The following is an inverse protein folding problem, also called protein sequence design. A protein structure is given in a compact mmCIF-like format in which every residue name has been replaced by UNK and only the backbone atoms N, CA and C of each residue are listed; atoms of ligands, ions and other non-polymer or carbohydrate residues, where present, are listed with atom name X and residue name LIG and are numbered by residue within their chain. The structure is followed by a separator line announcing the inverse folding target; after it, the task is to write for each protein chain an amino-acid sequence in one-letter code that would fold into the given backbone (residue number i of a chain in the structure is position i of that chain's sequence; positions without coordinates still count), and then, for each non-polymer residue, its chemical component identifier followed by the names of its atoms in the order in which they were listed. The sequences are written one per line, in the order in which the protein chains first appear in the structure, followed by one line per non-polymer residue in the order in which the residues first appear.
data_IF_691483884203
#
_entry.id   IF_691483884203
#
_cell.length_a   1.000
_cell.length_b   1.000
_cell.length_c   1.000
_cell.angle_alpha   90.00
_cell.angle_beta   90.00
_cell.angle_gamma   90.00
#
_symmetry.space_group_name_H-M   'P 1'
#
loop_
_entity.id
_entity.type
_entity.pdbx_description
1 polymer ?
#
# COMPACT_ATOMS: atom_id res chain seq x y z
N UNK A 1 45.31 33.01 -26.05
CA UNK A 1 44.69 31.88 -25.12
C UNK A 1 45.66 31.31 -23.94
N UNK A 2 45.20 31.65 -22.44
CA UNK A 2 45.72 31.49 -21.67
C UNK A 2 45.08 30.28 -20.59
N UNK A 3 45.57 29.38 -20.18
CA UNK A 3 45.44 27.99 -20.32
C UNK A 3 44.87 28.01 -18.65
N UNK A 4 43.50 27.78 -17.98
CA UNK A 4 43.16 28.26 -16.98
C UNK A 4 42.40 26.80 -16.05
N UNK A 5 43.44 25.84 -16.09
CA UNK A 5 43.19 24.59 -15.97
C UNK A 5 43.95 23.53 -15.18
N UNK A 6 44.95 24.60 -14.48
CA UNK A 6 45.71 24.44 -13.16
C UNK A 6 45.16 24.18 -11.91
N UNK A 7 44.16 24.86 -12.08
CA UNK A 7 43.09 24.92 -10.43
C UNK A 7 42.75 23.56 -9.85
N UNK A 8 41.84 22.78 -11.08
CA UNK A 8 41.12 22.01 -10.81
C UNK A 8 41.88 20.59 -9.98
N UNK A 9 43.31 20.16 -10.89
CA UNK A 9 43.71 19.35 -10.60
C UNK A 9 44.50 19.16 -9.03
N UNK A 10 44.25 20.34 -8.15
CA UNK A 10 45.41 20.72 -6.96
C UNK A 10 43.73 20.69 -6.58
N UNK A 11 42.55 20.22 -6.32
CA UNK A 11 41.21 20.21 -5.71
C UNK A 11 41.52 18.63 -5.55
N UNK A 12 41.94 17.68 -6.13
CA UNK A 12 41.18 16.36 -6.62
C UNK A 12 42.63 15.12 -5.74
N UNK A 13 43.81 16.52 -5.74
CA UNK A 13 45.03 15.63 -5.02
C UNK A 13 44.54 16.25 -3.54
N UNK A 14 43.80 16.65 -3.13
CA UNK A 14 43.28 17.53 -1.89
C UNK A 14 42.10 16.18 -1.47
N UNK A 15 41.16 15.67 -1.88
CA UNK A 15 40.27 14.63 -1.84
C UNK A 15 40.50 13.47 -1.72
N UNK A 16 41.89 12.95 -2.36
CA UNK A 16 42.50 11.99 -2.34
C UNK A 16 43.34 11.54 -0.93
N UNK A 17 43.79 12.51 -0.34
CA UNK A 17 44.19 12.52 1.12
C UNK A 17 43.32 12.58 1.67
N UNK A 18 42.10 13.04 1.42
CA UNK A 18 40.82 13.02 2.63
C UNK A 18 40.40 11.29 2.77
N UNK A 19 39.95 10.76 1.61
CA UNK A 19 39.66 9.20 1.39
C UNK A 19 40.90 8.56 2.34
N UNK A 20 42.33 8.24 2.51
CA UNK A 20 42.73 7.62 2.87
C UNK A 20 43.37 7.32 4.61
N UNK A 21 42.60 9.06 5.15
CA UNK A 21 42.56 9.25 6.45
C UNK A 21 40.97 8.78 6.94
N UNK A 22 40.37 8.85 6.20
CA UNK A 22 38.84 8.51 6.61
C UNK A 22 38.77 6.86 6.56
N UNK A 23 39.73 6.06 6.03
CA UNK A 23 39.84 4.55 5.93
C UNK A 23 40.64 4.04 6.90
N UNK A 24 42.01 5.03 7.73
CA UNK A 24 42.27 4.86 8.84
C UNK A 24 41.52 5.08 10.25
N UNK A 25 40.51 5.97 9.80
CA UNK A 25 39.71 6.46 11.36
C UNK A 25 38.90 5.41 11.34
N UNK A 26 38.21 5.13 10.32
CA UNK A 26 37.08 3.55 10.12
C UNK A 26 37.73 2.51 10.95
N UNK A 27 39.09 2.13 10.27
CA UNK A 27 39.89 0.93 10.79
C UNK A 27 40.31 1.22 12.62
N UNK A 28 40.32 2.38 12.72
CA UNK A 28 40.60 2.65 14.15
C UNK A 28 39.43 2.38 15.35
N UNK A 29 38.00 2.70 14.66
CA UNK A 29 36.34 2.48 15.13
C UNK A 29 36.17 0.83 15.41
N UNK A 30 36.63 0.29 14.05
CA UNK A 30 35.96 -1.05 14.61
C UNK A 30 36.62 -1.71 15.29
N UNK A 31 36.31 -2.19 16.47
CA UNK A 31 36.74 -3.07 17.47
C UNK A 31 37.43 -4.06 16.65
N UNK A 32 38.46 -5.30 17.33
CA UNK A 32 39.04 -6.51 16.77
C UNK A 32 38.10 -7.02 17.46
N UNK A 33 36.86 -7.35 16.33
CA UNK A 33 35.78 -8.33 17.14
C UNK A 33 36.62 -9.85 16.81
N UNK A 34 36.40 -10.70 17.92
CA UNK A 34 37.01 -11.82 17.72
C UNK A 34 36.63 -12.76 16.79
N UNK A 35 37.73 -13.06 16.05
CA UNK A 35 37.67 -14.10 14.63
C UNK A 35 36.39 -15.71 15.28
N UNK A 36 36.37 -15.54 16.21
CA UNK A 36 35.65 -16.95 16.86
C UNK A 36 34.11 -16.41 16.67
N UNK A 37 33.86 -15.05 17.27
CA UNK A 37 31.92 -14.33 16.61
C UNK A 37 31.76 -14.72 15.22
N UNK A 38 33.39 -13.87 14.51
CA UNK A 38 32.44 -14.29 13.23
C UNK A 38 31.77 -15.75 12.82
N UNK A 39 33.30 -16.65 13.00
CA UNK A 39 32.95 -18.23 12.60
C UNK A 39 31.38 -18.66 12.90
N UNK A 40 30.98 -18.19 14.03
CA UNK A 40 29.87 -19.11 14.80
C UNK A 40 28.61 -18.04 14.01
N UNK A 41 28.35 -17.09 13.68
CA UNK A 41 27.84 -16.22 13.33
C UNK A 41 27.63 -16.80 11.45
N UNK A 42 28.07 -17.02 11.35
CA UNK A 42 28.66 -17.14 9.85
C UNK A 42 28.43 -18.78 9.54
N UNK A 43 28.36 -19.42 10.45
CA UNK A 43 27.80 -20.95 10.78
C UNK A 43 26.47 -20.77 11.08
N UNK A 44 25.41 -19.77 11.95
CA UNK A 44 23.99 -19.69 12.02
C UNK A 44 23.62 -19.12 10.51
N UNK A 45 24.16 -18.46 9.85
CA UNK A 45 24.16 -18.09 9.08
C UNK A 45 23.43 -19.00 7.49
N UNK A 46 24.41 -20.18 7.61
CA UNK A 46 24.41 -20.75 6.42
C UNK A 46 23.24 -21.81 7.09
N UNK A 47 23.24 -22.58 8.59
CA UNK A 47 22.05 -23.13 8.99
C UNK A 47 20.55 -22.54 8.54
N UNK A 48 20.50 -21.46 9.08
CA UNK A 48 19.22 -20.64 8.55
C UNK A 48 18.57 -20.72 6.97
N UNK A 49 19.79 -20.68 6.60
CA UNK A 49 19.57 -20.68 4.49
C UNK A 49 19.32 -22.07 4.09
N UNK A 50 20.19 -22.93 4.84
CA UNK A 50 19.62 -24.35 4.66
C UNK A 50 18.58 -24.76 4.67
N UNK A 51 17.28 -24.52 6.23
CA UNK A 51 16.35 -24.55 6.79
C UNK A 51 15.63 -23.65 5.95
N UNK A 52 15.60 -22.50 5.69
CA UNK A 52 14.65 -21.94 4.35
C UNK A 52 14.60 -23.01 3.43
N UNK A 53 15.78 -23.19 2.36
CA UNK A 53 15.97 -24.29 1.66
C UNK A 53 14.77 -25.22 1.71
N UNK A 54 15.33 -26.02 2.72
CA UNK A 54 14.06 -27.12 2.88
C UNK A 54 13.01 -27.24 2.77
N UNK A 55 12.32 -26.23 3.57
CA UNK A 55 10.78 -25.80 3.75
C UNK A 55 10.36 -25.44 2.46
N UNK A 56 11.27 -24.71 1.52
CA UNK A 56 10.44 -24.66 -0.17
C UNK A 56 10.77 -25.72 -0.62
N UNK A 57 11.67 -26.84 -0.68
CA UNK A 57 11.53 -27.81 -1.34
C UNK A 57 9.90 -28.73 -0.70
N UNK A 58 10.02 -28.72 0.77
CA UNK A 58 8.97 -29.31 0.92
C UNK A 58 7.62 -28.97 0.63
N UNK A 59 7.30 -27.90 0.32
CA UNK A 59 6.19 -26.81 -0.14
C UNK A 59 5.92 -27.14 -1.29
N UNK A 60 7.18 -27.48 -2.29
CA UNK A 60 7.12 -27.93 -3.76
C UNK A 60 6.32 -29.32 -3.69
N UNK A 61 6.58 -30.21 -3.03
CA UNK A 61 6.46 -31.25 -2.91
C UNK A 61 4.95 -31.56 -2.69
N UNK A 62 4.50 -30.83 -1.86
CA UNK A 62 3.11 -30.49 -1.64
C UNK A 62 1.93 -30.30 -2.29
N UNK A 63 2.53 -29.32 -3.58
CA UNK A 63 1.68 -28.57 -4.93
C UNK A 63 2.00 -29.62 -5.63
N UNK A 64 2.73 -30.32 -6.20
CA UNK A 64 3.14 -31.49 -6.69
C UNK A 64 1.96 -32.96 -6.36
N UNK A 65 1.42 -33.16 -5.08
CA UNK A 65 0.68 -34.07 -4.69
C UNK A 65 -0.44 -33.49 -5.15
N UNK A 66 -1.25 -32.28 -4.60
CA UNK A 66 -2.43 -31.71 -4.73
C UNK A 66 -2.84 -31.60 -6.55
N UNK A 67 -2.02 -31.60 -7.63
CA UNK A 67 -2.51 -31.81 -8.58
C UNK A 67 -2.07 -32.94 -9.23
N UNK A 68 -2.40 -34.26 -8.79
CA UNK A 68 -2.44 -35.96 -9.55
C UNK A 68 -3.16 -36.16 -8.74
N UNK A 69 -4.28 -35.53 -7.71
CA UNK A 69 -5.50 -36.34 -7.15
C UNK A 69 -6.53 -35.62 -7.91
N UNK A 70 -6.88 -34.63 -8.82
CA UNK A 70 -7.91 -33.90 -9.78
C UNK A 70 -7.98 -34.48 -10.92
N UNK A 71 -6.85 -35.15 -11.69
CA UNK A 71 -6.69 -35.87 -13.02
C UNK A 71 -7.47 -37.28 -13.10
N UNK A 72 -8.24 -37.92 -11.89
CA UNK A 72 -8.38 -39.30 -12.69
C UNK A 72 -9.90 -39.30 -11.80
N UNK A 73 -10.57 -38.58 -11.88
CA UNK A 73 -12.69 -38.96 -11.94
C UNK A 73 -13.32 -38.20 -12.81
N UNK A 74 -12.77 -37.74 -14.00
CA UNK A 74 -13.40 -37.45 -15.57
C UNK A 74 -13.05 -38.87 -16.29
N UNK A 75 -13.74 -39.58 -16.47
CA UNK A 75 -14.68 -40.81 -16.65
C UNK A 75 -15.67 -41.47 -16.22
N UNK A 76 -17.08 -41.66 -16.60
CA UNK A 76 -17.74 -42.52 -16.42
C UNK A 76 -18.86 -41.01 -15.57
N UNK A 77 -19.50 -40.22 -16.44
CA UNK A 77 -21.34 -40.30 -16.79
C UNK A 77 -21.82 -39.61 -17.96
N UNK A 78 -21.78 -40.23 -19.01
CA UNK A 78 -22.82 -39.67 -20.11
C UNK A 78 -24.34 -40.31 -19.63
N UNK A 79 -25.21 -39.01 -19.62
CA UNK A 79 -26.49 -39.10 -19.96
C UNK A 79 -27.31 -39.38 -18.86
N UNK A 80 -28.15 -38.14 -18.87
CA UNK A 80 -29.69 -37.65 -19.26
C UNK A 80 -30.01 -36.51 -18.49
N UNK A 81 -30.83 -36.18 -19.47
CA UNK A 81 -32.37 -34.82 -19.09
C UNK A 81 -31.88 -33.26 -19.05
N UNK A 82 -32.83 -32.92 -20.06
CA UNK A 82 -32.82 -31.69 -19.58
C UNK A 82 -33.70 -31.12 -18.71
N UNK A 83 -33.93 -29.77 -17.77
CA UNK A 83 -34.98 -29.21 -17.41
C UNK A 83 -34.25 -28.16 -16.93
N UNK A 84 -34.69 -26.40 -17.48
CA UNK A 84 -34.58 -25.57 -17.29
C UNK A 84 -35.11 -25.01 -15.93
N UNK A 85 -34.46 -24.52 -15.08
CA UNK A 85 -35.10 -23.71 -13.79
C UNK A 85 -33.90 -22.77 -13.07
N UNK A 86 -34.41 -21.50 -13.72
CA UNK A 86 -34.10 -20.31 -12.91
C UNK A 86 -32.65 -19.94 -12.50
N UNK A 87 -32.09 -18.95 -13.31
CA UNK A 87 -31.10 -18.10 -12.77
C UNK A 87 -31.17 -17.30 -11.50
N UNK A 88 -30.11 -18.05 -10.50
CA UNK A 88 -29.77 -16.90 -9.53
C UNK A 88 -28.41 -16.26 -9.85
N UNK A 89 -28.78 -14.80 -10.21
CA UNK A 89 -27.26 -14.09 -9.92
C UNK A 89 -26.83 -14.19 -8.75
N UNK A 90 -25.55 -14.82 -8.87
CA UNK A 90 -24.61 -14.71 -8.29
C UNK A 90 -23.57 -14.45 -9.03
N UNK A 91 -23.68 -12.65 -8.76
CA UNK A 91 -22.37 -12.04 -9.84
C UNK A 91 -21.02 -12.23 -9.10
N UNK A 92 -20.21 -13.46 -9.27
CA UNK A 92 -18.52 -13.97 -8.73
C UNK A 92 -17.73 -13.04 -9.68
N UNK A 93 -17.43 -11.79 -9.48
CA UNK A 93 -16.35 -11.03 -10.34
C UNK A 93 -15.45 -11.95 -10.54
N UNK A 94 -15.48 -13.30 -11.33
CA UNK A 94 -14.11 -13.89 -12.04
C UNK A 94 -13.66 -13.00 -13.02
N UNK A 95 -12.85 -11.86 -12.11
CA UNK A 95 -11.57 -11.45 -12.87
C UNK A 95 -10.49 -12.36 -12.97
N UNK A 96 -10.08 -13.03 -14.14
CA UNK A 96 -9.27 -13.52 -14.39
C UNK A 96 -8.23 -12.46 -15.05
N UNK A 97 -8.29 -11.67 -14.77
CA UNK A 97 -7.16 -10.37 -15.02
C UNK A 97 -5.65 -10.49 -14.78
N UNK A 98 -4.80 -11.11 -15.77
CA UNK A 98 -3.87 -10.55 -16.30
C UNK A 98 -2.53 -10.98 -15.06
N UNK A 99 -1.82 -12.08 -14.68
CA UNK A 99 -1.31 -12.19 -14.16
C UNK A 99 0.16 -11.44 -13.88
N UNK A 100 0.35 -10.66 -14.85
CA UNK A 100 1.47 -9.56 -15.60
C UNK A 100 1.07 -8.43 -14.38
N UNK A 101 -0.09 -8.21 -14.49
CA UNK A 101 -0.63 -6.89 -13.36
C UNK A 101 0.00 -6.94 -12.20
N UNK A 102 -0.43 -8.04 -11.49
CA UNK A 102 0.16 -8.52 -9.64
C UNK A 102 1.86 -8.37 -9.88
N UNK A 103 2.40 -8.74 -10.60
CA UNK A 103 3.78 -8.51 -10.78
C UNK A 103 4.49 -7.37 -10.19
N UNK A 104 3.72 -6.17 -11.23
CA UNK A 104 4.03 -4.58 -10.82
C UNK A 104 3.81 -4.12 -10.00
N UNK A 105 2.93 -4.63 -9.63
CA UNK A 105 2.21 -3.50 -8.02
C UNK A 105 3.42 -4.04 -6.40
N UNK A 106 3.93 -5.17 -6.64
CA UNK A 106 5.00 -5.47 -5.40
C UNK A 106 6.13 -4.99 -6.07
N UNK A 107 6.79 -4.63 -7.17
CA UNK A 107 8.02 -3.63 -6.84
C UNK A 107 7.99 -2.58 -6.74
N UNK A 108 6.98 -1.65 -6.33
CA UNK A 108 6.54 -0.42 -5.89
C UNK A 108 6.99 -0.39 -4.63
N UNK A 109 6.64 -1.56 -3.71
CA UNK A 109 6.55 -1.28 -2.12
C UNK A 109 7.78 -1.30 -1.70
N UNK A 110 8.88 -1.47 -1.91
CA UNK A 110 10.41 -1.99 -1.71
C UNK A 110 11.15 -0.70 -1.96
N UNK A 111 10.68 0.18 -2.71
CA UNK A 111 11.89 1.41 -2.70
C UNK A 111 11.92 2.63 -1.14
N UNK A 112 11.92 2.19 0.05
CA UNK A 112 11.40 3.07 0.75
C UNK A 112 12.10 3.07 1.94
N UNK A 113 12.94 2.24 1.82
CA UNK A 113 14.26 1.40 2.78
C UNK A 113 14.94 2.70 2.88
N UNK A 114 15.29 3.20 1.85
CA UNK A 114 16.67 4.51 1.62
C UNK A 114 16.11 5.54 1.63
N UNK A 115 15.52 6.04 1.62
CA UNK A 115 14.97 7.62 2.06
C UNK A 115 15.47 8.65 2.94
N UNK A 116 16.22 9.33 2.88
CA UNK A 116 17.19 10.16 3.55
C UNK A 116 16.14 10.61 5.07
N UNK A 117 16.57 11.26 5.64
CA UNK A 117 15.82 12.05 6.70
C UNK A 117 15.84 13.05 6.28
N UNK A 118 14.37 14.36 6.73
CA UNK A 118 14.22 15.58 6.20
C UNK A 118 15.63 16.58 7.12
N UNK A 119 16.00 17.43 6.53
CA UNK A 119 16.84 18.39 7.15
C UNK A 119 16.19 19.48 7.89
N UNK A 120 14.67 19.29 7.14
CA UNK A 120 13.83 20.25 8.05
C UNK A 120 13.02 20.44 8.91
N UNK A 121 12.82 19.29 9.60
CA UNK A 121 12.36 18.59 10.36
C UNK A 121 12.44 19.77 11.52
N UNK A 122 11.51 20.14 12.48
CA UNK A 122 10.40 19.97 12.32
C UNK A 122 8.89 21.17 11.89
N UNK A 123 9.97 22.11 10.83
CA UNK A 123 9.30 22.90 10.29
C UNK A 123 8.90 22.76 8.80
N UNK A 124 9.32 21.70 8.17
CA UNK A 124 8.91 20.94 7.13
C UNK A 124 7.51 21.67 6.67
N UNK A 125 7.24 21.93 5.99
CA UNK A 125 5.81 22.66 5.33
C UNK A 125 5.11 21.50 4.27
N UNK A 126 5.91 20.56 3.80
CA UNK A 126 5.43 19.49 3.43
C UNK A 126 4.78 18.56 4.24
N UNK A 127 4.92 17.88 6.07
CA UNK A 127 4.55 17.25 6.40
C UNK A 127 4.48 15.69 5.68
N UNK A 128 3.37 15.00 5.55
CA UNK A 128 3.52 13.67 4.99
C UNK A 128 3.53 13.15 3.48
N UNK A 129 3.26 14.68 2.58
CA UNK A 129 4.11 14.75 0.90
C UNK A 129 4.99 14.94 1.17
N UNK A 130 6.31 15.44 2.09
CA UNK A 130 7.72 15.28 2.08
C UNK A 130 8.25 14.16 1.12
N UNK A 131 9.07 14.39 0.58
CA UNK A 131 10.37 13.80 -0.32
C UNK A 131 11.23 12.99 0.89
N UNK A 132 11.35 13.50 1.86
CA UNK A 132 12.78 12.84 3.20
C UNK A 132 11.62 12.42 3.91
N UNK A 133 12.12 10.84 5.06
CA UNK A 133 11.46 10.40 5.80
C UNK A 133 11.15 11.32 6.92
N UNK A 134 10.22 11.58 7.53
CA UNK A 134 9.53 12.21 9.14
C UNK A 134 9.28 10.71 10.09
N UNK A 135 9.98 11.44 11.37
CA UNK A 135 9.37 10.33 11.98
C UNK A 135 8.29 9.95 11.77
N UNK A 136 7.88 8.73 12.34
CA UNK A 136 6.41 8.04 12.77
C UNK A 136 5.54 8.92 13.50
N UNK A 137 4.58 9.20 13.13
CA UNK A 137 2.96 10.29 14.17
C UNK A 137 2.60 9.17 15.02
N UNK A 138 2.79 9.93 16.33
CA UNK A 138 2.39 8.99 17.48
C UNK A 138 0.69 8.34 17.25
N UNK A 139 -0.06 9.42 16.76
CA UNK A 139 -1.45 9.13 16.68
C UNK A 139 -1.85 8.59 15.08
N UNK A 140 -1.12 7.83 14.40
CA UNK A 140 -0.85 7.68 13.33
C UNK A 140 -2.13 7.68 12.37
N UNK A 141 -2.82 6.57 12.04
CA UNK A 141 -4.03 6.79 11.48
C UNK A 141 -4.94 7.46 12.02
N UNK A 142 -4.88 7.42 13.42
CA UNK A 142 -5.84 8.80 13.50
C UNK A 142 -5.46 10.31 13.98
N UNK A 143 -4.81 10.37 13.29
CA UNK A 143 -3.88 11.86 13.19
C UNK A 143 -5.21 12.93 12.82
N UNK A 144 -5.94 13.75 13.45
CA UNK A 144 -7.08 14.45 12.55
C UNK A 144 -6.17 15.77 12.29
N UNK A 145 -4.82 15.85 12.45
CA UNK A 145 -4.25 17.70 12.06
C UNK A 145 -4.26 17.43 10.59
N UNK A 146 -4.36 18.39 10.40
CA UNK A 146 -4.21 18.48 8.88
C UNK A 146 -2.56 18.91 8.68
N UNK A 147 -2.04 20.01 9.47
CA UNK A 147 -0.74 20.33 9.53
C UNK A 147 0.24 19.65 10.46
N UNK A 148 -0.39 18.33 10.42
CA UNK A 148 0.80 16.81 11.39
C UNK A 148 2.19 16.87 9.96
N UNK A 149 3.45 17.49 10.93
CA UNK A 149 4.82 17.36 10.51
C UNK A 149 5.12 16.08 10.62
N UNK A 150 4.30 14.91 11.12
CA UNK A 150 4.74 13.71 10.94
C UNK A 150 4.11 12.64 9.97
N UNK A 151 5.46 11.90 9.48
CA UNK A 151 4.76 10.54 8.83
C UNK A 151 3.29 9.66 9.30
N UNK A 152 2.59 9.53 8.36
CA UNK A 152 1.72 9.10 8.42
C UNK A 152 1.57 7.23 7.50
N UNK A 153 1.24 6.14 7.96
CA UNK A 153 1.03 5.23 7.03
C UNK A 153 0.23 5.11 5.34
N UNK A 154 0.16 5.38 4.72
CA UNK A 154 -0.72 5.22 2.93
C UNK A 154 -1.75 4.65 3.72
N UNK A 155 -2.88 5.14 3.04
CA UNK A 155 -4.34 4.74 3.18
C UNK A 155 -4.93 5.91 4.03
N UNK A 156 -4.86 6.83 4.74
CA UNK A 156 -5.01 7.35 5.37
C UNK A 156 -5.32 8.34 4.61
N UNK A 157 -6.18 8.65 3.59
CA UNK A 157 -6.95 9.92 2.71
C UNK A 157 -7.25 10.45 4.11
N UNK A 158 -6.16 11.79 4.31
CA UNK A 158 -6.48 12.83 4.58
C UNK A 158 -7.54 13.49 4.14
N UNK A 159 -9.29 13.52 4.42
CA UNK A 159 -10.35 14.25 4.36
C UNK A 159 -10.19 15.37 4.22
N UNK A 160 -9.64 16.26 3.54
CA UNK A 160 -9.75 17.71 3.39
C UNK A 160 -10.52 18.21 4.57
N UNK A 161 -10.55 18.86 5.38
CA UNK A 161 -11.32 18.98 6.65
C UNK A 161 -12.39 19.41 5.92
N UNK A 162 -13.69 18.85 5.92
CA UNK A 162 -14.73 18.64 5.50
C UNK A 162 -15.22 20.27 5.40
N UNK A 163 -15.23 20.72 5.01
CA UNK A 163 -15.68 22.43 4.76
C UNK A 163 -17.37 22.56 4.75
N UNK A 164 -17.86 22.63 6.02
CA UNK A 164 -19.36 22.11 6.20
C UNK A 164 -20.21 23.62 5.07
N UNK A 165 -19.71 24.33 5.02
CA UNK A 165 -19.71 25.44 3.98
C UNK A 165 -20.28 24.73 2.55
N UNK A 166 -19.22 23.93 2.16
CA UNK A 166 -19.51 23.25 0.57
C UNK A 166 -20.29 21.96 0.46
N UNK A 167 -20.77 21.22 1.88
CA UNK A 167 -21.64 21.28 2.21
C UNK A 167 -23.43 21.88 1.12
N UNK A 168 -23.21 22.91 1.51
CA UNK A 168 -24.72 23.91 2.02
C UNK A 168 -25.02 23.84 -0.16
N UNK A 169 -24.02 23.88 -0.48
CA UNK A 169 -24.93 23.88 -2.43
C UNK A 169 -25.14 22.51 -2.71
N UNK A 170 -26.29 21.79 -2.48
CA UNK A 170 -26.98 21.05 -3.53
C UNK A 170 -26.17 21.12 -4.71
N UNK A 171 -25.57 19.89 -5.38
CA UNK A 171 -25.39 19.78 -6.77
C UNK A 171 -26.58 20.52 -7.61
N UNK A 172 -26.93 21.77 -7.96
CA UNK A 172 -27.86 21.72 -8.60
C UNK A 172 -27.62 21.38 -10.21
N UNK A 173 -28.39 20.81 -10.47
CA UNK A 173 -28.60 19.74 -11.61
C UNK A 173 -28.82 20.95 -12.74
N UNK A 174 -27.45 21.40 -13.60
CA UNK A 174 -27.33 22.56 -14.11
C UNK A 174 -27.83 21.71 -15.68
N UNK A 175 -28.50 20.76 -15.93
CA UNK A 175 -27.82 19.63 -17.61
C UNK A 175 -29.46 19.87 -17.62
N UNK A 176 -30.44 20.53 -16.98
CA UNK A 176 -32.09 20.73 -17.50
C UNK A 176 -32.44 21.99 -18.21
N UNK A 177 -31.86 23.12 -18.46
CA UNK A 177 -32.78 23.97 -19.53
C UNK A 177 -32.50 24.31 -20.62
N UNK A 178 -33.14 23.05 -21.68
CA UNK A 178 -33.11 22.92 -22.74
C UNK A 178 -34.64 22.45 -22.96
N UNK A 179 -35.36 23.56 -23.41
CA UNK A 179 -37.10 23.39 -23.19
C UNK A 179 -37.45 22.39 -24.59
N UNK A 180 -37.88 21.08 -24.42
CA UNK A 180 -38.13 20.72 -25.75
C UNK A 180 -39.88 21.11 -26.34
N UNK A 181 -39.72 21.87 -26.90
CA UNK A 181 -40.97 22.23 -27.96
C UNK A 181 -42.21 20.63 -28.13
N UNK A 182 -43.04 21.12 -26.93
CA UNK A 182 -44.25 19.77 -28.18
C UNK A 182 -43.86 18.08 -28.04
N UNK A 183 -44.23 17.30 -26.87
CA UNK A 183 -44.24 15.73 -27.15
C UNK A 183 -45.39 15.63 -26.34
N UNK A 184 -46.70 14.42 -26.79
CA UNK A 184 -47.72 14.47 -25.85
C UNK A 184 -47.12 13.39 -24.40
N UNK A 185 -48.23 13.76 -23.93
CA UNK A 185 -48.15 12.92 -22.38
C UNK A 185 -47.91 11.39 -21.86
N UNK A 186 -47.00 10.96 -21.44
CA UNK A 186 -47.71 9.78 -21.04
C UNK A 186 -47.25 9.85 -19.27
N UNK A 187 -48.65 9.59 -18.52
CA UNK A 187 -48.85 9.29 -16.93
C UNK A 187 -47.81 8.45 -16.75
N UNK A 188 -47.04 8.61 -15.79
CA UNK A 188 -46.43 7.91 -14.67
C UNK A 188 -47.50 7.28 -13.60
N UNK A 189 -47.07 5.71 -13.56
CA UNK A 189 -47.88 4.90 -12.65
C UNK A 189 -48.08 5.31 -11.13
N UNK A 190 -49.46 5.40 -10.95
CA UNK A 190 -49.68 5.75 -9.19
C UNK A 190 -49.06 4.64 -8.17
N UNK A 191 -48.60 5.78 -7.23
CA UNK A 191 -48.41 4.77 -5.71
C UNK A 191 -47.83 3.69 -5.52
N UNK A 192 -46.75 3.48 -4.77
CA UNK A 192 -46.36 2.48 -4.19
C UNK A 192 -45.93 3.23 -2.17
N UNK A 193 -46.84 3.53 -1.26
CA UNK A 193 -46.42 4.09 -0.35
C UNK A 193 -45.39 2.71 0.29
N UNK A 194 -44.69 3.22 1.09
CA UNK A 194 -43.81 2.06 1.91
C UNK A 194 -43.59 3.14 3.11
N UNK A 195 -44.13 2.47 4.13
CA UNK A 195 -44.17 3.32 5.87
C UNK A 195 -42.45 3.68 6.03
N UNK A 196 -42.65 4.63 6.90
CA UNK A 196 -41.76 4.92 7.82
C UNK A 196 -41.49 4.06 9.25
N UNK A 197 -40.34 3.07 9.10
CA UNK A 197 -39.92 2.55 10.35
C UNK A 197 -39.35 3.46 11.22
N UNK A 198 -39.48 3.35 12.94
CA UNK A 198 -39.22 3.86 14.16
C UNK A 198 -38.14 3.61 14.52
N UNK A 199 -37.18 4.87 14.34
CA UNK A 199 -35.68 4.74 15.50
C UNK A 199 -35.82 4.14 16.66
N UNK A 200 -34.91 3.53 16.87
CA UNK A 200 -35.04 3.04 18.31
C UNK A 200 -33.43 3.17 18.90
N UNK A 201 -33.60 4.27 19.84
CA UNK A 201 -31.99 5.10 20.24
C UNK A 201 -31.94 4.15 21.26
N UNK A 202 -30.61 3.03 22.01
CA UNK A 202 -30.40 2.73 23.49
C UNK A 202 -29.42 3.75 23.66
N UNK A 203 -30.36 4.87 24.57
CA UNK A 203 -29.55 5.18 26.20
C UNK A 203 -29.14 4.07 26.82
N UNK A 204 -28.00 4.26 27.08
CA UNK A 204 -27.66 3.47 28.23
C UNK A 204 -26.87 4.82 29.15
N UNK A 205 -27.52 5.31 30.71
CA UNK A 205 -26.92 6.18 31.51
C UNK A 205 -26.80 5.23 32.55
N UNK A 206 -25.58 6.16 33.05
CA UNK A 206 -25.20 5.42 34.16
C UNK A 206 -24.82 4.26 35.26
N UNK A 207 -23.39 4.05 35.78
CA UNK A 207 -23.44 4.20 37.42
C UNK A 207 -22.01 4.41 37.91
N UNK A 208 -21.96 5.14 38.44
CA UNK A 208 -21.16 5.24 39.69
C UNK A 208 -20.61 4.31 40.81
N UNK A 209 -19.28 3.60 41.00
CA UNK A 209 -19.07 3.68 41.81
C UNK A 209 -17.71 3.65 42.38
#
# INVERSE_FOLDING_TARGET
MQFKDTDHIEQSLKDYNFSEKLDKKIKQLIPDEDPEVYETENKRKRSAEQEIQARNQEKKQVQQKQTKTTSEKQDTHSKKEQQPRQQEEQHEDNSNGNIMERIKIKQQKTLTINKPICTHFPNCKFGSACLNKHPACNYGVRCTRMDCFYEHPPGVKRTQPYNPAMQMYPPFPYKQMMMPVGGPRRKPPSKVKMASGPQKKPSQEITTK
#
